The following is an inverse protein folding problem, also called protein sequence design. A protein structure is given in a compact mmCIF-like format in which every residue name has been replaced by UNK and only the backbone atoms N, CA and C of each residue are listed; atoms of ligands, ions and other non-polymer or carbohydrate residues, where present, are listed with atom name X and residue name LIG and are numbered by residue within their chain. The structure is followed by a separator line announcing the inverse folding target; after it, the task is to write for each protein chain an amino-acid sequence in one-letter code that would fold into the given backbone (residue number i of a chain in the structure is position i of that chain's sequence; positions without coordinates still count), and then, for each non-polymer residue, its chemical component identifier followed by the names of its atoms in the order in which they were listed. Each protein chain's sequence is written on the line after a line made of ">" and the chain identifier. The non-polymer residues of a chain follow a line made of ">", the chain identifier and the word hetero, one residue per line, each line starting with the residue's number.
data_IF_951651654162
#
_entry.id   IF_951651654162
#
_cell.length_a   1.000
_cell.length_b   1.000
_cell.length_c   1.000
_cell.angle_alpha   90.00
_cell.angle_beta   90.00
_cell.angle_gamma   90.00
#
_symmetry.space_group_name_H-M   'P 1'
#
loop_
_entity.id
_entity.type
_entity.pdbx_description
1 polymer ?
#
# COMPACT_ATOMS: atom_id res chain seq x y z
N UNK A 1 17.45 -12.22 7.95
CA UNK A 1 16.58 -11.05 8.06
C UNK A 1 15.34 -11.51 7.26
N UNK A 2 14.07 -11.07 7.90
CA UNK A 2 12.64 -11.17 7.83
C UNK A 2 12.21 -10.54 6.35
N UNK A 3 11.99 -11.31 5.34
CA UNK A 3 11.49 -10.76 3.93
C UNK A 3 9.99 -10.04 4.81
N UNK A 4 9.31 -9.00 3.67
CA UNK A 4 8.14 -8.27 3.97
C UNK A 4 7.55 -9.01 2.45
N UNK A 5 6.41 -9.32 2.67
CA UNK A 5 5.21 -9.48 1.32
C UNK A 5 4.34 -8.45 1.48
N UNK A 6 4.04 -7.69 0.95
CA UNK A 6 2.91 -6.89 0.36
C UNK A 6 2.00 -7.33 -0.26
N UNK A 7 0.96 -7.07 0.15
CA UNK A 7 -0.64 -7.46 -0.05
C UNK A 7 -1.44 -6.30 -0.13
N UNK A 8 -2.00 -5.71 -1.50
CA UNK A 8 -2.93 -4.50 -1.89
C UNK A 8 -4.22 -5.12 -2.41
N UNK A 9 -5.27 -4.97 -1.13
CA UNK A 9 -6.60 -5.06 -1.83
C UNK A 9 -7.58 -3.84 -1.22
N UNK A 10 -8.62 -3.98 -2.68
CA UNK A 10 -9.69 -3.12 -2.71
C UNK A 10 -10.54 -3.66 -1.90
N UNK A 11 -11.08 -2.81 -1.13
CA UNK A 11 -12.56 -2.90 -0.37
C UNK A 11 -13.82 -2.72 -0.94
N UNK A 12 -14.20 -1.52 -1.83
CA UNK A 12 -15.00 -1.14 -2.23
C UNK A 12 -14.38 -0.53 -3.67
N UNK A 13 -15.48 -0.14 -4.34
CA UNK A 13 -15.33 0.27 -5.87
C UNK A 13 -15.08 2.11 -5.68
N UNK A 14 -14.01 2.42 -6.22
CA UNK A 14 -13.11 3.91 -6.42
C UNK A 14 -13.98 4.38 -6.72
N UNK A 15 -14.52 5.80 -6.14
CA UNK A 15 -15.65 6.85 -5.86
C UNK A 15 -15.00 7.41 -7.12
N UNK A 16 -13.32 7.88 -6.86
CA UNK A 16 -12.89 9.15 -7.72
C UNK A 16 -11.90 8.31 -8.66
N UNK A 17 -11.34 9.07 -9.97
CA UNK A 17 -10.30 8.73 -10.94
C UNK A 17 -9.18 8.74 -10.38
N UNK A 18 -8.94 8.99 -9.02
CA UNK A 18 -7.65 9.77 -8.07
C UNK A 18 -7.42 8.43 -7.61
N UNK A 19 -7.88 7.84 -6.83
CA UNK A 19 -8.53 6.42 -5.92
C UNK A 19 -8.20 5.25 -6.80
N UNK A 20 -8.75 5.42 -8.27
CA UNK A 20 -8.11 4.59 -9.28
C UNK A 20 -6.91 4.31 -9.72
N UNK A 21 -6.28 5.81 -10.00
CA UNK A 21 -4.74 5.97 -10.38
C UNK A 21 -4.12 5.44 -8.99
N UNK A 22 -4.55 5.88 -7.98
CA UNK A 22 -3.57 5.17 -6.80
C UNK A 22 -3.71 3.76 -6.80
N UNK A 23 -4.87 3.08 -6.75
CA UNK A 23 -5.01 1.90 -6.95
C UNK A 23 -3.88 1.33 -8.17
N UNK A 24 -4.08 1.24 -9.06
CA UNK A 24 -3.34 1.31 -10.11
C UNK A 24 -1.87 1.22 -9.67
N UNK A 25 -1.33 1.94 -9.25
CA UNK A 25 0.12 2.28 -9.56
C UNK A 25 0.47 1.12 -8.31
N UNK A 26 -0.21 1.15 -6.65
CA UNK A 26 -0.26 0.36 -6.09
C UNK A 26 -0.30 -1.17 -6.15
N UNK A 27 -1.22 -1.52 -7.07
CA UNK A 27 -1.33 -2.88 -7.88
C UNK A 27 -0.11 -3.63 -8.03
N UNK A 28 1.13 -2.57 -8.94
CA UNK A 28 2.40 -2.86 -8.56
C UNK A 28 3.37 -3.38 -8.04
N UNK A 29 2.95 -3.48 -6.40
CA UNK A 29 3.65 -4.11 -5.81
C UNK A 29 2.68 -5.26 -4.92
N UNK A 30 1.42 -5.05 -5.60
CA UNK A 30 0.89 -6.76 -4.57
C UNK A 30 1.67 -7.89 -5.42
N UNK A 31 1.49 -8.70 -4.20
CA UNK A 31 2.58 -9.78 -4.39
C UNK A 31 4.00 -9.52 -4.33
N UNK A 32 4.41 -8.23 -3.82
CA UNK A 32 5.82 -7.35 -4.04
C UNK A 32 6.52 -8.76 -2.86
N UNK A 33 7.85 -9.00 -2.89
CA UNK A 33 8.45 -9.58 -1.86
C UNK A 33 9.89 -8.59 -1.47
N UNK A 34 10.05 -7.94 -0.51
CA UNK A 34 11.03 -6.57 0.15
C UNK A 34 11.69 -7.59 1.00
N UNK A 35 12.95 -6.42 1.30
CA UNK A 35 14.20 -6.93 2.07
C UNK A 35 13.93 -6.93 3.41
N UNK A 36 12.94 -5.71 3.62
CA UNK A 36 12.81 -5.33 5.37
C UNK A 36 11.85 -4.16 5.03
N UNK A 37 10.95 -3.97 6.18
CA UNK A 37 9.58 -2.95 6.32
C UNK A 37 9.98 -1.65 5.54
N UNK A 38 11.40 -0.90 5.87
CA UNK A 38 10.96 0.26 5.22
C UNK A 38 11.30 0.57 4.15
N UNK A 39 11.85 -0.94 3.17
CA UNK A 39 11.93 -0.34 1.72
C UNK A 39 10.40 -0.90 1.25
N UNK A 40 9.33 -2.04 2.12
CA UNK A 40 8.04 -1.67 1.77
C UNK A 40 7.37 -0.34 2.13
N UNK A 41 7.69 -0.08 2.48
CA UNK A 41 6.85 1.35 3.43
C UNK A 41 7.81 2.49 2.13
N UNK A 42 8.75 2.48 2.14
CA UNK A 42 9.27 3.55 0.66
C UNK A 42 8.70 3.28 -0.42
N UNK A 43 8.44 2.52 -0.55
CA UNK A 43 8.02 1.92 -2.55
C UNK A 43 6.14 2.62 -1.96
N UNK A 44 5.32 1.87 -1.09
CA UNK A 44 4.38 2.12 -1.41
C UNK A 44 3.85 4.02 -1.01
N UNK A 45 4.87 4.56 -0.71
CA UNK A 45 4.66 6.09 -0.06
C UNK A 45 5.10 7.01 -1.36
N UNK A 46 6.15 6.34 -2.38
CA UNK A 46 6.47 6.77 -3.15
C UNK A 46 5.82 6.82 -4.42
N UNK A 47 4.44 5.50 -4.54
CA UNK A 47 3.86 4.75 -5.60
C UNK A 47 2.58 5.75 -5.47
N UNK A 48 2.30 6.21 -4.00
CA UNK A 48 1.33 7.17 -3.62
C UNK A 48 1.10 8.47 -3.74
N UNK A 49 2.39 9.00 -3.07
CA UNK A 49 3.10 10.43 -4.04
C UNK A 49 3.15 10.62 -5.59
N UNK A 50 3.27 9.42 -6.63
CA UNK A 50 3.47 9.60 -7.85
C UNK A 50 2.12 9.45 -8.27
N UNK A 51 1.07 8.77 -8.02
CA UNK A 51 -0.53 8.70 -8.54
C UNK A 51 -0.62 10.55 -8.15
N UNK A 52 -0.17 10.79 -6.80
CA UNK A 52 -0.50 12.48 -6.32
C UNK A 52 -0.59 13.44 -7.61
N UNK A 53 0.75 13.28 -7.83
CA UNK A 53 1.07 14.30 -8.37
C UNK A 53 0.70 14.11 -10.08
N UNK A 54 0.51 12.81 -10.91
CA UNK A 54 0.08 12.36 -11.75
C UNK A 54 -1.19 13.26 -12.25
N UNK A 55 -2.04 13.39 -11.10
CA UNK A 55 -3.72 13.82 -11.23
C UNK A 55 -3.47 15.14 -11.15
N UNK A 56 -4.28 15.67 -12.71
CA UNK A 56 -3.92 17.00 -12.62
C UNK A 56 -5.46 17.72 -11.76
N UNK A 57 -6.29 16.91 -11.67
CA UNK A 57 -7.39 17.55 -11.42
C UNK A 57 -7.50 17.88 -9.93
N UNK A 58 -8.81 18.66 -9.71
CA UNK A 58 -8.92 19.34 -8.66
C UNK A 58 -9.97 18.55 -7.16
N UNK A 59 -9.90 17.11 -7.38
CA UNK A 59 -10.54 16.32 -6.04
C UNK A 59 -9.86 16.32 -5.28
N UNK A 60 -10.34 16.11 -4.35
CA UNK A 60 -9.87 16.04 -2.80
C UNK A 60 -8.77 15.07 -2.42
N UNK A 61 -7.36 15.27 -2.00
CA UNK A 61 -6.55 14.25 -1.86
C UNK A 61 -6.75 13.14 -0.76
N UNK A 62 -6.55 11.72 -1.24
CA UNK A 62 -7.08 10.88 -0.08
C UNK A 62 -5.73 10.72 1.16
N UNK A 63 -6.35 10.73 1.74
CA UNK A 63 -5.53 10.35 3.33
C UNK A 63 -5.00 8.87 2.73
N UNK A 64 -3.31 9.02 3.64
CA UNK A 64 -2.74 7.34 3.52
C UNK A 64 -2.95 7.60 5.33
N UNK A 65 -3.62 6.76 5.77
CA UNK A 65 -3.72 6.16 7.15
C UNK A 65 -2.73 5.17 7.65
N UNK A 66 -2.70 4.93 8.39
CA UNK A 66 -1.94 3.42 8.88
C UNK A 66 -1.86 3.05 10.34
N UNK A 67 -2.18 1.16 10.15
CA UNK A 67 -2.22 1.02 11.80
C UNK A 67 -1.51 -0.40 12.00
N UNK A 68 -1.45 -0.88 13.26
CA UNK A 68 -0.75 -2.16 13.13
C UNK A 68 -1.84 -2.89 13.89
N UNK A 69 -2.34 -3.85 13.03
CA UNK A 69 -3.63 -4.84 13.98
C UNK A 69 -3.05 -6.33 14.69
N UNK A 70 -1.79 -6.49 14.31
CA UNK A 70 -1.00 -7.33 14.98
C UNK A 70 0.75 -7.25 14.57
N UNK A 71 1.10 -7.74 15.74
CA UNK A 71 3.14 -7.61 15.65
C UNK A 71 3.90 -7.61 14.45
N UNK A 72 3.25 -8.85 13.73
CA UNK A 72 3.75 -9.09 12.35
C UNK A 72 3.43 -8.74 11.23
N UNK A 73 1.90 -7.49 11.36
CA UNK A 73 1.19 -6.88 10.30
C UNK A 73 1.35 -5.23 9.82
N UNK A 74 1.76 -5.14 9.06
CA UNK A 74 1.29 -3.25 8.92
C UNK A 74 0.45 -2.65 8.02
N UNK A 75 -0.83 -2.67 8.20
CA UNK A 75 -1.90 -1.55 6.78
C UNK A 75 -1.41 -0.53 7.18
N UNK A 76 -1.87 -0.12 5.91
CA UNK A 76 -2.10 1.65 5.28
C UNK A 76 -3.21 1.15 4.39
N UNK A 77 -3.98 2.37 4.48
CA UNK A 77 -5.37 2.46 4.25
C UNK A 77 -5.44 3.86 3.69
N UNK A 78 -5.86 3.78 2.45
CA UNK A 78 -5.99 4.80 1.42
C UNK A 78 -7.26 5.06 1.23
N UNK A 79 -7.93 6.15 2.23
CA UNK A 79 -9.77 7.08 2.15
C UNK A 79 -10.92 5.87 2.06
N UNK A 80 -10.37 4.49 3.33
CA UNK A 80 -11.82 3.29 3.53
C UNK A 80 -11.92 2.74 2.25
N UNK A 81 -10.64 2.56 0.77
CA UNK A 81 -11.62 1.96 0.00
C UNK A 81 -10.09 1.16 -0.57
N UNK A 82 -8.66 1.55 0.01
CA UNK A 82 -7.52 0.52 -0.62
C UNK A 82 -7.12 0.49 0.72
N UNK A 83 -6.85 -0.99 1.30
CA UNK A 83 -5.85 -1.67 1.99
C UNK A 83 -4.80 -1.92 1.62
N UNK A 84 -3.11 -1.82 1.99
CA UNK A 84 -2.26 -2.08 1.80
C UNK A 84 -1.95 -3.37 2.93
N UNK A 85 -1.44 -4.38 2.98
CA UNK A 85 -1.18 -5.70 3.72
C UNK A 85 0.70 -5.55 3.62
N UNK A 86 1.31 -5.07 5.00
CA UNK A 86 2.79 -5.54 4.65
C UNK A 86 3.12 -6.81 5.76
N UNK A 87 2.92 -7.79 5.29
CA UNK A 87 3.36 -9.18 5.93
C UNK A 87 4.80 -9.13 6.32
N UNK A 88 5.47 -9.91 7.91
CA UNK A 88 6.11 -10.80 7.95
C UNK A 88 6.84 -12.11 7.44
N UNK A 89 7.54 -12.20 6.22
CA UNK A 89 7.65 -13.27 6.00
C UNK A 89 8.64 -14.21 7.20
N UNK A 90 7.79 -15.69 7.86
CA UNK A 90 8.70 -16.46 8.62
C UNK A 90 9.44 -17.16 7.96
N UNK A 91 10.47 -17.30 7.72
CA UNK A 91 11.18 -18.71 7.37
C UNK A 91 10.81 -19.82 7.99
N UNK A 92 10.31 -20.41 7.71
CA UNK A 92 9.82 -21.58 8.54
C UNK A 92 11.08 -22.86 8.32
N UNK A 93 12.02 -22.51 7.92
CA UNK A 93 13.37 -23.55 7.50
C UNK A 93 14.46 -22.72 8.83
N UNK A 94 14.36 -23.65 9.92
CA UNK A 94 15.30 -23.48 10.90
C UNK A 94 15.28 -24.54 11.85
#
# INVERSE_FOLDING_TARGET
>A
MSKQFTKVTQTYSTKNKLQLLILENLQAVDGSLFKNKSEAIGTIKTLFKAALNEYKGSAKLPELKNYEPHKNSHVYHVDEVINISIYNVQNDLA
#
